data_IF_539609723327
#
_entry.id   IF_539609723327
#
_cell.length_a   1.000
_cell.length_b   1.000
_cell.length_c   1.000
_cell.angle_alpha   90.00
_cell.angle_beta   90.00
_cell.angle_gamma   90.00
#
_symmetry.space_group_name_H-M   'P 1'
#
loop_
_entity.id
_entity.type
_entity.pdbx_description
1 polymer ?
#
# COMPACT_ATOMS: atom_id res chain seq x y z
N UNK A 1 -15.42 3.48 12.97
CA UNK A 1 -14.34 2.96 12.18
C UNK A 1 -12.90 3.90 11.88
N UNK A 2 -12.49 3.62 13.15
CA UNK A 2 -11.35 4.69 13.09
C UNK A 2 -10.25 4.45 13.80
N UNK A 3 -10.40 3.16 14.34
CA UNK A 3 -9.15 1.89 15.25
C UNK A 3 -8.23 1.75 14.34
N UNK A 4 -7.58 1.52 13.12
CA UNK A 4 -6.69 1.09 12.23
C UNK A 4 -5.63 2.47 11.93
N UNK A 5 -6.30 3.79 11.93
CA UNK A 5 -5.58 4.64 11.75
C UNK A 5 -4.58 5.17 12.94
N UNK A 6 -5.02 4.33 14.01
CA UNK A 6 -4.38 4.82 15.49
C UNK A 6 -2.90 4.13 15.79
N UNK A 7 -3.30 2.96 15.20
CA UNK A 7 -2.15 1.94 15.67
C UNK A 7 -0.41 2.36 15.53
N UNK A 8 -0.75 3.17 14.21
CA UNK A 8 0.98 3.51 13.55
C UNK A 8 1.48 4.73 14.51
N UNK A 9 0.43 5.62 15.54
CA UNK A 9 0.92 7.07 16.02
C UNK A 9 1.36 7.47 17.54
N UNK A 10 1.14 5.83 18.70
CA UNK A 10 1.26 5.82 19.63
C UNK A 10 2.36 5.04 20.62
N UNK A 11 3.32 4.37 19.88
CA UNK A 11 4.07 3.62 20.86
C UNK A 11 5.37 4.38 20.57
N UNK A 12 5.74 6.04 20.92
CA UNK A 12 7.05 6.71 20.97
C UNK A 12 7.07 7.53 22.45
N UNK A 13 7.35 6.61 23.57
CA UNK A 13 8.03 6.73 24.56
C UNK A 13 9.20 5.55 25.10
N UNK A 14 10.54 6.06 24.85
CA UNK A 14 11.37 5.56 25.01
C UNK A 14 12.24 4.18 24.92
N UNK A 15 12.53 4.51 23.58
CA UNK A 15 13.88 3.50 23.05
C UNK A 15 13.55 3.93 21.46
N UNK A 16 14.92 3.70 21.06
CA UNK A 16 14.37 4.17 19.38
C UNK A 16 14.54 2.92 18.51
N UNK A 17 12.92 2.18 18.05
CA UNK A 17 13.03 1.49 17.08
C UNK A 17 11.91 2.47 15.96
N UNK A 18 13.01 2.93 15.16
CA UNK A 18 12.36 4.10 14.02
C UNK A 18 12.33 2.73 13.27
N UNK A 19 11.15 2.54 12.81
CA UNK A 19 10.84 1.28 11.54
C UNK A 19 11.67 2.37 10.32
N UNK A 20 12.11 1.33 9.51
CA UNK A 20 12.95 2.09 8.64
C UNK A 20 12.25 2.51 7.49
N UNK A 21 12.41 3.84 6.66
CA UNK A 21 11.54 4.18 5.39
C UNK A 21 12.12 3.85 4.41
N UNK A 22 11.25 3.33 3.40
CA UNK A 22 11.14 2.85 2.30
C UNK A 22 10.68 3.07 1.14
N UNK A 23 11.15 3.15 -0.13
CA UNK A 23 10.82 4.17 -0.95
C UNK A 23 10.73 3.08 -2.28
N UNK A 24 9.19 2.55 -1.94
CA UNK A 24 8.96 1.77 -3.03
C UNK A 24 8.47 2.51 -4.53
N UNK A 25 9.05 1.55 -5.58
CA UNK A 25 8.55 2.00 -7.05
C UNK A 25 8.05 0.86 -7.81
N UNK A 26 7.24 1.12 -8.61
CA UNK A 26 6.66 -0.20 -9.40
C UNK A 26 5.87 0.40 -10.56
N UNK A 27 6.00 0.14 -11.91
CA UNK A 27 5.55 0.37 -12.92
C UNK A 27 5.11 2.34 -12.96
N UNK A 28 3.90 2.33 -12.70
CA UNK A 28 3.83 4.04 -12.35
C UNK A 28 3.17 4.58 -10.59
N UNK A 29 3.64 3.31 -9.98
CA UNK A 29 3.59 3.65 -8.11
C UNK A 29 4.41 4.41 -7.93
N UNK A 30 4.51 5.45 -6.97
CA UNK A 30 5.74 5.51 -6.01
C UNK A 30 5.01 6.09 -4.89
N UNK A 31 5.95 5.51 -3.94
CA UNK A 31 5.27 5.26 -2.61
C UNK A 31 6.11 5.38 -1.63
N UNK A 32 6.30 5.90 -0.54
CA UNK A 32 6.86 6.23 0.86
C UNK A 32 6.06 5.06 2.18
N UNK A 33 6.58 4.19 2.52
CA UNK A 33 6.98 3.10 3.78
C UNK A 33 6.79 3.04 5.29
N UNK A 34 6.66 2.64 6.21
CA UNK A 34 7.08 2.31 7.01
C UNK A 34 7.01 1.07 7.25
N UNK A 35 8.07 0.60 7.63
CA UNK A 35 8.33 -1.12 7.24
C UNK A 35 9.48 -1.51 8.05
N UNK A 36 9.64 -2.84 8.51
CA UNK A 36 10.75 -3.40 9.17
C UNK A 36 11.44 -4.15 8.22
N UNK A 37 11.15 -4.60 6.60
CA UNK A 37 12.00 -4.65 5.71
C UNK A 37 11.34 -4.74 4.55
N UNK A 38 12.72 -4.43 3.43
CA UNK A 38 12.07 -3.91 2.12
C UNK A 38 11.11 -4.99 1.77
N UNK A 39 10.71 -6.52 1.93
CA UNK A 39 10.18 -7.25 1.31
C UNK A 39 8.23 -6.77 2.07
N UNK A 40 8.44 -6.72 3.67
CA UNK A 40 7.01 -6.29 3.90
C UNK A 40 6.37 -4.45 3.22
N UNK A 41 7.40 -3.86 2.94
CA UNK A 41 7.36 -2.60 2.32
C UNK A 41 6.87 -2.76 0.72
N UNK A 42 7.19 -3.69 -0.04
CA UNK A 42 6.82 -4.58 -0.86
C UNK A 42 5.13 -5.25 -1.10
N UNK A 43 5.10 -5.79 -0.15
CA UNK A 43 3.46 -6.09 0.24
C UNK A 43 2.46 -5.28 0.52
N UNK A 44 3.30 -3.89 1.36
CA UNK A 44 2.30 -3.16 1.81
C UNK A 44 1.90 -2.29 0.03
N UNK A 45 3.11 -1.98 -0.59
CA UNK A 45 2.40 -1.38 -1.75
C UNK A 45 1.60 -2.06 -2.58
N UNK A 46 1.87 -3.07 -2.82
CA UNK A 46 0.75 -4.20 -3.43
C UNK A 46 -0.84 -4.03 -2.85
N UNK A 47 -0.55 -4.08 -1.51
CA UNK A 47 -2.39 -3.97 -0.64
C UNK A 47 -2.67 -2.78 -0.98
N UNK A 48 -1.82 -1.12 -1.07
CA UNK A 48 -2.56 -0.34 -1.42
C UNK A 48 -2.87 0.16 -3.36
N UNK A 49 -1.87 -1.00 -3.86
CA UNK A 49 -2.56 -1.08 -5.47
C UNK A 49 -4.35 -1.82 -5.24
N UNK A 50 -4.57 -2.91 -4.94
CA UNK A 50 -5.65 -3.36 -5.24
C UNK A 50 -6.18 -3.00 -4.28
N UNK A 51 -6.39 -2.28 -3.17
CA UNK A 51 -7.23 -1.98 -2.00
C UNK A 51 -7.95 -0.72 -3.04
N UNK A 52 -7.18 -0.29 -3.80
CA UNK A 52 -7.89 1.08 -5.35
C UNK A 52 -8.84 0.50 -5.72
N UNK A 53 -8.43 -0.72 -6.24
CA UNK A 53 -9.57 -1.71 -6.99
C UNK A 53 -10.81 -2.05 -6.63
N UNK A 54 -10.57 -2.19 -4.80
CA UNK A 54 -11.85 -2.79 -4.42
C UNK A 54 -12.69 -1.58 -3.73
N UNK A 55 -12.01 -0.53 -3.42
CA UNK A 55 -12.84 0.88 -3.64
C UNK A 55 -13.80 1.64 -4.17
N UNK A 56 -14.67 0.45 -5.17
CA UNK A 56 -15.00 1.27 -6.34
C UNK A 56 -16.69 1.33 -6.23
N UNK A 57 -17.05 1.29 -4.75
CA UNK A 57 -18.00 1.99 -3.81
C UNK A 57 -18.03 2.77 -3.36
N UNK A 58 -18.47 3.75 -3.87
CA UNK A 58 -17.83 5.44 -3.10
C UNK A 58 -17.94 5.78 -1.88
N UNK A 59 -17.00 6.05 -0.84
CA UNK A 59 -17.31 6.73 0.49
C UNK A 59 -15.71 7.35 0.70
N UNK A 60 -16.06 8.71 -0.15
CA UNK A 60 -14.56 9.83 0.33
C UNK A 60 -14.21 9.47 1.74
N UNK A 61 -12.97 9.49 1.94
CA UNK A 61 -11.87 9.92 2.77
C UNK A 61 -10.71 10.71 2.40
N UNK A 62 -10.59 11.51 3.29
CA UNK A 62 -9.93 12.66 2.24
C UNK A 62 -8.59 12.46 3.06
N UNK A 63 -7.68 11.92 2.37
CA UNK A 63 -6.19 12.13 2.42
C UNK A 63 -5.67 12.32 1.05
N UNK A 64 -5.51 13.38 0.76
CA UNK A 64 -4.90 14.46 -0.44
C UNK A 64 -5.07 13.40 -2.00
N UNK A 65 -5.73 13.16 -2.28
CA UNK A 65 -6.74 12.95 -3.14
C UNK A 65 -8.34 13.68 -3.89
N UNK A 66 -7.86 15.23 -3.53
CA UNK A 66 -9.64 15.84 -3.92
C UNK A 66 -9.81 15.67 -5.09
N UNK A 67 -11.08 15.31 -5.50
CA UNK A 67 -12.16 15.76 -5.92
C UNK A 67 -12.54 15.11 -7.11
N UNK A 68 -14.23 15.28 -7.09
CA UNK A 68 -15.54 14.91 -7.46
C UNK A 68 -15.43 13.74 -8.09
N UNK A 69 -16.20 13.26 -7.97
CA UNK A 69 -18.03 12.51 -8.38
C UNK A 69 -18.79 13.32 -8.45
N UNK A 70 -19.07 13.40 -9.58
CA UNK A 70 -20.13 14.59 -9.97
C UNK A 70 -20.76 14.46 -10.98
N UNK A 71 -21.24 13.50 -11.59
CA UNK A 71 -22.41 13.73 -12.70
C UNK A 71 -22.13 14.12 -13.81
N UNK A 72 -22.40 13.56 -15.21
CA UNK A 72 -23.04 14.37 -16.24
C UNK A 72 -21.68 14.09 -17.47
N UNK A 73 -21.38 13.06 -18.28
CA UNK A 73 -21.10 13.70 -19.59
C UNK A 73 -20.03 14.42 -19.91
N UNK A 74 -18.76 14.22 -19.43
CA UNK A 74 -16.99 15.33 -20.03
C UNK A 74 -16.07 14.45 -19.86
N UNK A 75 -15.34 14.71 -20.56
CA UNK A 75 -14.33 14.75 -21.03
C UNK A 75 -13.47 13.56 -20.58
N UNK A 76 -12.68 12.55 -21.45
CA UNK A 76 -11.48 11.73 -21.24
C UNK A 76 -10.26 11.92 -20.84
N UNK A 77 -10.25 13.34 -19.82
CA UNK A 77 -8.90 13.73 -19.51
C UNK A 77 -8.92 14.29 -18.05
N UNK A 78 -9.57 13.33 -17.28
CA UNK A 78 -9.12 13.63 -15.66
C UNK A 78 -9.71 12.15 -14.83
N UNK A 79 -9.08 11.24 -15.68
CA UNK A 79 -9.14 9.90 -14.66
C UNK A 79 -8.06 9.84 -13.98
N UNK A 80 -7.92 9.72 -12.73
CA UNK A 80 -6.80 9.57 -12.08
C UNK A 80 -5.96 8.63 -12.35
N UNK A 81 -4.19 8.34 -13.04
CA UNK A 81 -3.60 7.32 -13.57
C UNK A 81 -4.18 6.11 -12.70
N UNK A 82 -4.83 5.24 -12.77
CA UNK A 82 -5.11 4.05 -12.57
C UNK A 82 -3.41 3.55 -11.77
N UNK A 83 -3.20 3.33 -10.43
CA UNK A 83 -1.71 2.88 -10.61
C UNK A 83 -1.89 1.27 -10.70
N UNK A 84 -0.97 0.96 -11.24
CA UNK A 84 -0.74 -0.20 -12.05
C UNK A 84 0.84 -0.72 -11.36
N UNK A 85 0.92 -1.71 -10.70
CA UNK A 85 2.02 -2.95 -10.64
C UNK A 85 2.95 -2.75 -11.82
N UNK A 86 3.65 -2.61 -11.92
CA UNK A 86 4.95 -3.69 -13.17
C UNK A 86 5.41 -4.66 -12.92
N UNK A 87 6.04 -5.29 -13.77
CA UNK A 87 6.81 -6.38 -13.41
C UNK A 87 7.47 -6.97 -12.30
N UNK A 88 8.10 -5.68 -11.67
CA UNK A 88 8.66 -5.57 -10.62
C UNK A 88 8.21 -4.42 -10.30
N UNK A 89 8.99 -4.65 -8.59
CA UNK A 89 9.03 -3.53 -7.68
C UNK A 89 10.05 -3.48 -6.78
N UNK A 90 10.95 -2.21 -6.98
CA UNK A 90 11.90 -1.64 -6.05
C UNK A 90 11.79 -0.88 -5.12
N UNK A 91 12.31 -1.27 -4.33
CA UNK A 91 12.27 -0.81 -2.90
C UNK A 91 13.88 -0.42 -2.56
N UNK A 92 14.00 0.84 -1.68
CA UNK A 92 14.90 1.57 -1.34
C UNK A 92 15.06 2.36 -0.30
N UNK A 93 16.28 2.19 0.88
CA UNK A 93 15.67 3.10 2.16
C UNK A 93 16.40 4.31 1.65
N UNK A 94 17.05 4.65 0.69
CA UNK A 94 17.75 5.83 0.46
C UNK A 94 17.19 6.64 -0.21
N UNK A 95 16.03 6.57 -1.14
CA UNK A 95 15.26 6.82 -1.87
C UNK A 95 14.75 6.30 -3.29
N UNK A 96 13.94 7.16 -4.13
CA UNK A 96 13.48 6.32 -5.56
C UNK A 96 14.85 6.12 -6.12
N UNK A 97 15.35 5.26 -7.19
CA UNK A 97 15.72 5.02 -8.17
C UNK A 97 17.82 4.59 -7.80
N UNK A 98 18.08 4.43 -6.28
CA UNK A 98 19.56 4.13 -5.46
C UNK A 98 19.68 3.07 -6.36
N UNK A 99 20.79 3.00 -6.61
CA UNK A 99 21.73 1.53 -6.99
C UNK A 99 21.53 0.73 -5.59
N UNK A 100 21.04 1.13 -4.33
CA UNK A 100 20.68 0.18 -2.97
C UNK A 100 19.55 -0.92 -3.45
N UNK A 101 18.84 -0.51 -5.00
CA UNK A 101 17.45 -0.95 -4.53
C UNK A 101 17.39 -2.31 -4.64
N UNK A 102 16.58 -2.79 -3.78
CA UNK A 102 15.79 -4.08 -4.24
C UNK A 102 15.43 -5.15 -4.73
N UNK A 103 15.04 -5.34 -6.16
CA UNK A 103 14.28 -6.01 -7.01
C UNK A 103 13.56 -6.79 -6.52
N UNK A 104 12.20 -7.20 -6.56
CA UNK A 104 11.54 -7.76 -6.41
C UNK A 104 10.32 -7.75 -7.52
N UNK A 105 10.23 -9.40 -7.82
CA UNK A 105 9.17 -9.78 -8.99
C UNK A 105 7.84 -9.76 -8.65
N UNK A 106 7.07 -8.57 -9.25
CA UNK A 106 5.61 -8.51 -8.38
C UNK A 106 4.89 -10.06 -8.14
N UNK A 107 4.65 -10.55 -9.18
CA UNK A 107 3.72 -11.87 -8.69
C UNK A 107 4.23 -12.68 -7.54
N UNK A 108 5.38 -12.77 -6.69
CA UNK A 108 5.51 -13.80 -5.65
C UNK A 108 4.91 -12.76 -4.36
N UNK A 109 4.99 -11.49 -4.33
CA UNK A 109 4.89 -9.99 -3.46
C UNK A 109 3.13 -10.73 -3.57
N UNK A 110 2.54 -10.60 -4.49
CA UNK A 110 1.04 -10.83 -4.30
C UNK A 110 0.29 -12.17 -4.12
N UNK A 111 1.39 -12.74 -4.42
CA UNK A 111 1.15 -14.76 -3.65
C UNK A 111 1.11 -14.32 -2.40
N UNK A 112 2.58 -14.07 -2.11
CA UNK A 112 2.41 -13.67 -0.05
C UNK A 112 1.43 -12.60 0.58
N UNK A 113 1.14 -11.88 -0.30
CA UNK A 113 -0.41 -10.76 0.32
C UNK A 113 -1.55 -11.62 0.30
N UNK A 114 -1.65 -12.51 -0.73
CA UNK A 114 -2.91 -13.22 -0.51
C UNK A 114 -2.84 -13.99 0.10
N UNK A 115 -1.89 -14.33 0.43
CA UNK A 115 -1.74 -15.79 1.96
C UNK A 115 -1.11 -15.16 3.07
N UNK A 116 -1.29 -14.11 3.06
CA UNK A 116 -0.97 -13.70 4.65
C UNK A 116 -2.81 -12.92 4.94
N UNK A 117 -3.65 -12.82 3.61
CA UNK A 117 -4.85 -12.42 4.08
C UNK A 117 -5.95 -13.20 4.24
N UNK A 118 -5.86 -15.11 3.57
CA UNK A 118 -6.32 -16.22 3.65
C UNK A 118 -5.85 -16.49 4.78
N UNK A 119 -4.36 -16.42 5.59
CA UNK A 119 -4.18 -16.64 7.11
C UNK A 119 -5.18 -15.64 7.93
N UNK A 120 -5.15 -14.69 7.19
CA UNK A 120 -6.10 -13.29 8.61
C UNK A 120 -7.43 -14.07 8.48
N UNK A 121 -8.19 -14.30 7.83
CA UNK A 121 -9.25 -14.99 7.27
C UNK A 121 -9.39 -16.26 8.29
N UNK A 122 -8.66 -17.34 8.18
CA UNK A 122 -8.58 -18.45 9.07
C UNK A 122 -8.86 -18.06 10.53
N UNK A 123 -7.92 -16.98 11.19
CA UNK A 123 -7.39 -16.78 12.58
C UNK A 123 -8.81 -16.04 12.80
N UNK A 124 -9.75 -15.23 11.97
CA UNK A 124 -11.12 -14.21 12.25
C UNK A 124 -11.98 -15.81 12.83
N UNK A 125 -11.90 -16.28 11.55
CA UNK A 125 -12.64 -18.08 11.47
C UNK A 125 -12.90 -19.00 12.92
N UNK A 126 -11.70 -18.85 13.73
CA UNK A 126 -11.47 -19.51 14.65
C UNK A 126 -11.61 -18.84 16.10
N UNK A 127 -11.63 -17.56 15.77
CA UNK A 127 -11.76 -16.71 16.73
C UNK A 127 -13.69 -16.04 17.18
N UNK A 128 -14.14 -16.28 16.05
CA UNK A 128 -15.17 -15.88 15.77
C UNK A 128 -16.61 -17.04 16.68
N UNK A 129 -15.58 -18.30 17.46
CA UNK A 129 -16.46 -19.20 18.09
C UNK A 129 -16.33 -19.00 19.24
#
# INVERSE_FOLDING_TARGET
MLVISYIFSETNLHGINTMPKFYVSSGNLNLIVEADHARAAAIWAVHRCLSQVTSFDGEDDNTVAGQLAGSESLSYESAEPQRKLGETINVSERGFGSDDKQELTTLPIVAEWSRLLVALDRLQQQLSL
#
